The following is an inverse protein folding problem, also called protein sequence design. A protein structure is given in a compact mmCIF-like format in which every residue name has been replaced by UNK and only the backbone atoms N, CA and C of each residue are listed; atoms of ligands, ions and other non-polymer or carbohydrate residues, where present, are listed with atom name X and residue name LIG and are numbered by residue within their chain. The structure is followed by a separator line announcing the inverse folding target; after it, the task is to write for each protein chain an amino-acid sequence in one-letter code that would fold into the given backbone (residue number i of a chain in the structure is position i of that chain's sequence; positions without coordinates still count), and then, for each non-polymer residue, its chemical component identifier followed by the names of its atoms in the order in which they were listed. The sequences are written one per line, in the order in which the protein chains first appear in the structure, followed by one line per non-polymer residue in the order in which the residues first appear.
data_IF_027907185996
#
_entry.id   IF_027907185996
#
_cell.length_a   1.000
_cell.length_b   1.000
_cell.length_c   1.000
_cell.angle_alpha   90.00
_cell.angle_beta   90.00
_cell.angle_gamma   90.00
#
_symmetry.space_group_name_H-M   'P 1'
#
loop_
_entity.id
_entity.type
_entity.pdbx_description
1 polymer ?
#
# COMPACT_ATOMS: atom_id res chain seq x y z
N UNK A 1 -26.72 13.37 11.46
CA UNK A 1 -26.06 13.83 10.60
C UNK A 1 -25.43 12.79 9.43
N UNK A 2 -25.11 12.87 8.20
CA UNK A 2 -24.63 12.04 7.42
C UNK A 2 -23.16 11.80 7.91
N UNK A 3 -22.28 10.81 7.75
CA UNK A 3 -20.81 10.86 7.95
C UNK A 3 -20.28 11.35 6.73
N UNK A 4 -19.25 11.59 6.51
CA UNK A 4 -18.14 12.20 6.46
C UNK A 4 -16.92 11.20 5.63
N UNK A 5 -16.86 11.01 4.58
CA UNK A 5 -15.94 10.31 3.51
C UNK A 5 -15.06 11.26 2.86
N UNK A 6 -13.69 10.82 2.86
CA UNK A 6 -12.59 11.68 1.81
C UNK A 6 -12.11 10.63 1.02
N UNK A 7 -12.35 10.81 0.07
CA UNK A 7 -11.76 9.75 -1.40
C UNK A 7 -10.83 10.57 -2.03
N UNK A 8 -9.75 9.36 -1.27
CA UNK A 8 -8.03 10.27 -2.23
C UNK A 8 -8.05 8.92 -3.45
N UNK A 9 -7.74 9.30 -4.91
CA UNK A 9 -7.37 8.72 -5.80
C UNK A 9 -6.55 9.20 -6.87
N UNK A 10 -5.80 7.86 -7.08
CA UNK A 10 -4.84 8.27 -7.85
C UNK A 10 -4.80 7.61 -9.49
N UNK A 11 -5.16 8.60 -10.09
CA UNK A 11 -5.65 8.36 -10.87
C UNK A 11 -4.45 8.12 -12.35
N UNK A 12 -3.71 7.55 -12.00
CA UNK A 12 -2.27 7.21 -13.27
C UNK A 12 -2.14 5.28 -12.24
N UNK A 13 -2.64 5.04 -11.53
CA UNK A 13 -2.83 3.43 -11.00
C UNK A 13 -3.21 2.34 -11.99
N UNK A 14 -2.28 1.41 -11.70
CA UNK A 14 -2.58 0.26 -12.78
C UNK A 14 -2.63 0.80 -14.05
N UNK A 15 -3.75 0.20 -14.88
CA UNK A 15 -4.63 0.17 -15.66
C UNK A 15 -5.96 1.29 -16.26
N UNK A 16 -6.05 2.72 -14.75
CA UNK A 16 -6.79 3.34 -15.00
C UNK A 16 -8.12 3.51 -14.51
N UNK A 17 -8.30 2.18 -14.31
CA UNK A 17 -10.07 1.19 -14.39
C UNK A 17 -10.83 2.24 -13.37
N UNK A 18 -10.28 2.78 -12.36
CA UNK A 18 -10.86 3.24 -10.70
C UNK A 18 -11.44 4.28 -11.97
N UNK A 19 -10.77 5.80 -12.62
CA UNK A 19 -11.28 6.28 -13.09
C UNK A 19 -13.06 5.99 -13.66
N UNK A 20 -12.86 5.45 -14.57
CA UNK A 20 -14.46 4.73 -14.55
C UNK A 20 -15.49 4.53 -14.00
N UNK A 21 -14.95 4.00 -12.70
CA UNK A 21 -15.75 3.60 -11.82
C UNK A 21 -16.37 4.33 -11.04
N UNK A 22 -15.53 5.83 -10.98
CA UNK A 22 -15.73 6.70 -9.59
C UNK A 22 -17.06 7.31 -9.40
N UNK A 23 -18.05 7.54 -10.37
CA UNK A 23 -19.13 7.92 -9.95
C UNK A 23 -19.92 6.36 -9.61
N UNK A 24 -19.86 5.29 -9.60
CA UNK A 24 -20.53 4.03 -9.04
C UNK A 24 -19.97 4.12 -7.26
N UNK A 25 -18.31 4.72 -7.23
CA UNK A 25 -17.95 4.41 -6.17
C UNK A 25 -19.10 5.57 -5.33
N UNK A 26 -18.63 6.44 -5.93
CA UNK A 26 -19.44 7.65 -4.92
C UNK A 26 -20.81 7.32 -4.40
N UNK A 27 -21.46 6.78 -5.51
CA UNK A 27 -23.16 6.22 -5.29
C UNK A 27 -23.20 5.45 -4.23
N UNK A 28 -22.32 4.21 -3.89
CA UNK A 28 -22.17 3.23 -2.93
C UNK A 28 -21.77 3.88 -1.82
N UNK A 29 -21.25 4.97 -1.49
CA UNK A 29 -20.65 6.05 -0.37
C UNK A 29 -21.96 6.48 0.02
N UNK A 30 -22.33 7.07 -1.37
CA UNK A 30 -23.82 8.04 -1.00
C UNK A 30 -25.15 7.49 -0.69
N UNK A 31 -25.32 6.17 -0.61
CA UNK A 31 -26.12 4.99 -0.53
C UNK A 31 -26.21 4.64 0.73
N UNK A 32 -24.77 4.70 1.21
CA UNK A 32 -24.35 4.03 2.61
C UNK A 32 -24.56 5.58 3.74
N UNK A 33 -25.21 6.84 3.43
CA UNK A 33 -25.09 8.07 4.12
C UNK A 33 -23.93 8.83 4.01
N UNK A 34 -22.80 8.96 3.78
CA UNK A 34 -21.58 9.53 3.60
C UNK A 34 -21.55 10.44 2.72
N UNK A 35 -21.16 11.70 3.17
CA UNK A 35 -21.20 13.14 2.47
C UNK A 35 -19.72 13.11 1.64
N UNK A 36 -19.20 12.54 0.48
CA UNK A 36 -17.98 12.35 -0.08
C UNK A 36 -17.02 13.72 -0.82
N UNK A 37 -15.61 14.06 0.24
CA UNK A 37 -15.23 15.02 -0.64
C UNK A 37 -13.70 14.06 -1.33
N UNK A 38 -13.79 13.90 -2.82
CA UNK A 38 -12.82 13.49 -3.80
C UNK A 38 -11.99 13.92 -4.21
N UNK A 39 -10.69 13.85 -3.56
CA UNK A 39 -9.69 14.54 -4.63
C UNK A 39 -8.31 13.11 -4.92
N UNK A 40 -8.25 14.20 -6.18
CA UNK A 40 -6.99 13.35 -6.71
C UNK A 40 -5.63 13.66 -6.85
N UNK A 41 -4.92 12.64 -6.43
CA UNK A 41 -2.95 12.80 -6.69
C UNK A 41 -2.63 13.39 -8.33
N UNK A 42 -1.77 14.44 -7.61
CA UNK A 42 -0.80 14.95 -8.69
C UNK A 42 0.28 14.65 -9.12
N UNK A 43 0.66 14.08 -7.80
CA UNK A 43 2.32 13.76 -7.75
C UNK A 43 2.31 12.88 -6.44
N UNK A 44 3.54 12.44 -6.00
CA UNK A 44 3.97 11.39 -5.09
C UNK A 44 4.17 12.70 -4.17
N UNK A 45 3.69 11.99 -2.56
CA UNK A 45 3.30 12.61 -1.61
C UNK A 45 1.68 13.27 -1.35
N UNK A 46 1.43 13.81 -2.54
CA UNK A 46 -0.37 14.20 -2.80
C UNK A 46 -1.26 13.72 -1.20
N UNK A 47 -1.24 12.06 -1.67
CA UNK A 47 -1.89 11.04 -0.53
C UNK A 47 -1.54 11.30 0.36
N UNK A 48 -0.47 11.65 0.83
CA UNK A 48 0.00 11.87 2.41
C UNK A 48 -0.41 12.92 2.81
N UNK A 49 -0.28 14.30 2.33
CA UNK A 49 -0.95 15.46 2.51
C UNK A 49 -2.12 15.87 3.17
N UNK A 50 -3.22 15.02 1.66
CA UNK A 50 -4.48 15.19 1.93
C UNK A 50 -4.88 14.28 3.14
N UNK A 51 -4.35 12.91 3.20
CA UNK A 51 -4.74 12.39 4.48
C UNK A 51 -4.65 13.31 5.63
N UNK A 52 -3.76 13.81 6.09
CA UNK A 52 -2.86 14.67 7.43
C UNK A 52 -3.83 15.50 7.29
N UNK A 53 -4.41 16.38 5.82
CA UNK A 53 -5.01 17.44 6.67
C UNK A 53 -6.76 17.08 6.66
N UNK A 54 -7.21 15.81 6.45
CA UNK A 54 -8.39 15.68 6.25
C UNK A 54 -8.91 14.94 7.89
N UNK A 55 -7.79 14.00 8.13
CA UNK A 55 -8.21 13.49 9.05
C UNK A 55 -8.81 13.52 10.28
N UNK A 56 -9.17 15.01 11.13
CA UNK A 56 -9.80 15.33 11.86
C UNK A 56 -11.43 15.90 11.31
N UNK A 57 -11.32 16.10 10.22
CA UNK A 57 -12.72 16.80 9.38
C UNK A 57 -13.82 15.44 8.81
N UNK A 58 -13.21 14.26 9.09
CA UNK A 58 -14.06 12.78 8.14
C UNK A 58 -14.12 12.07 9.26
N UNK A 59 -15.27 11.02 8.74
CA UNK A 59 -15.27 9.80 9.80
C UNK A 59 -14.50 8.32 8.93
N UNK A 60 -13.94 8.85 7.55
CA UNK A 60 -13.71 7.93 6.95
C UNK A 60 -12.39 8.59 6.14
N UNK A 61 -11.48 7.70 5.81
CA UNK A 61 -10.38 8.22 4.61
C UNK A 61 -10.70 6.97 3.52
N UNK A 62 -10.88 7.26 2.26
CA UNK A 62 -10.53 6.25 1.32
C UNK A 62 -9.31 6.20 0.51
N UNK A 63 -8.32 5.43 0.48
CA UNK A 63 -7.48 5.15 -0.86
C UNK A 63 -7.86 4.33 -1.66
N UNK A 64 -7.69 4.84 -2.84
CA UNK A 64 -8.36 4.35 -4.36
C UNK A 64 -6.86 4.47 -5.10
N UNK A 65 -5.87 3.41 -4.93
CA UNK A 65 -4.79 3.44 -6.26
C UNK A 65 -4.02 1.54 -5.61
N UNK A 66 -2.50 1.65 -5.92
CA UNK A 66 -1.95 0.64 -5.60
C UNK A 66 -1.17 0.85 -4.12
N UNK A 67 -0.26 -0.07 -3.44
CA UNK A 67 0.31 0.03 -2.20
C UNK A 67 1.21 1.16 -1.51
N UNK A 68 1.89 1.86 -2.99
CA UNK A 68 2.24 2.86 -2.52
C UNK A 68 1.54 3.91 -2.12
N UNK A 69 -0.13 4.16 -3.06
CA UNK A 69 -0.68 5.19 -2.73
C UNK A 69 -2.04 5.12 -1.02
N UNK A 70 -1.64 4.14 -1.24
CA UNK A 70 -2.41 3.19 0.36
C UNK A 70 -1.53 3.56 1.30
N UNK A 71 -0.23 3.66 1.18
CA UNK A 71 1.09 4.01 1.69
C UNK A 71 1.06 5.43 2.48
N UNK A 72 1.00 6.41 1.56
CA UNK A 72 1.17 7.63 1.52
C UNK A 72 0.01 8.13 2.28
N UNK A 73 -1.84 7.45 2.23
CA UNK A 73 -2.56 7.73 2.88
C UNK A 73 -2.05 7.39 4.65
N UNK A 74 -2.15 5.95 4.84
CA UNK A 74 -1.61 5.41 5.88
C UNK A 74 -0.87 6.64 7.02
N UNK A 75 0.45 6.79 5.75
CA UNK A 75 1.73 7.85 6.89
C UNK A 75 0.97 9.18 6.62
N UNK A 76 -0.08 9.61 6.22
CA UNK A 76 -0.34 10.88 6.33
C UNK A 76 -1.65 10.80 7.60
N UNK A 77 -2.38 9.94 7.81
CA UNK A 77 -2.68 9.93 9.10
C UNK A 77 -2.09 9.65 10.03
N UNK A 78 -1.09 8.78 9.94
CA UNK A 78 -0.47 8.82 11.38
C UNK A 78 0.38 9.74 11.87
N UNK A 79 0.67 10.92 10.79
CA UNK A 79 1.28 12.36 10.78
C UNK A 79 0.22 13.15 11.11
N UNK A 80 -0.81 12.84 11.60
CA UNK A 80 -1.94 13.72 11.89
C UNK A 80 -2.18 13.37 13.17
N UNK A 81 -2.14 12.38 14.12
CA UNK A 81 -2.13 12.26 14.95
C UNK A 81 -3.57 11.60 15.81
N UNK A 82 -4.44 11.60 14.77
CA UNK A 82 -6.11 11.28 14.85
C UNK A 82 -6.16 9.71 14.21
N UNK A 83 -6.81 9.26 14.97
CA UNK A 83 -7.72 7.83 14.56
C UNK A 83 -8.91 8.22 13.68
N UNK A 84 -8.63 7.85 12.69
CA UNK A 84 -9.56 7.72 11.52
C UNK A 84 -9.53 6.16 10.53
N UNK A 85 -10.83 5.70 10.79
CA UNK A 85 -10.58 4.70 9.63
C UNK A 85 -10.21 4.63 8.18
N UNK A 86 -9.62 3.67 7.38
CA UNK A 86 -8.94 3.80 5.93
C UNK A 86 -9.33 2.89 5.59
N UNK A 87 -10.15 3.23 4.02
CA UNK A 87 -10.83 1.98 3.47
C UNK A 87 -9.63 1.69 2.44
N UNK A 88 -9.64 0.80 1.59
CA UNK A 88 -8.90 0.62 0.67
C UNK A 88 -9.50 -0.07 -0.37
N UNK A 89 -9.35 0.46 -2.27
CA UNK A 89 -10.16 0.03 -3.19
C UNK A 89 -8.69 0.02 -3.84
N UNK A 90 -8.45 -1.39 -4.08
CA UNK A 90 -7.28 -1.15 -5.15
C UNK A 90 -7.36 -1.55 -6.25
N UNK A 91 -6.46 -0.81 -6.70
CA UNK A 91 -6.41 -0.51 -8.31
C UNK A 91 -5.19 -0.32 -8.81
N UNK A 92 -3.85 -0.74 -8.08
CA UNK A 92 -2.64 -0.51 -8.29
C UNK A 92 -2.57 -1.91 -9.20
N UNK A 93 -0.70 -2.05 -10.05
CA UNK A 93 -1.18 -3.35 -10.73
C UNK A 93 -0.29 -4.68 -9.59
N UNK A 94 0.15 -4.47 -8.51
CA UNK A 94 -0.01 -5.87 -7.69
C UNK A 94 -1.08 -5.67 -6.75
N UNK A 95 -0.91 -4.79 -5.81
CA UNK A 95 -1.84 -4.68 -4.95
C UNK A 95 -1.85 -5.78 -3.83
N UNK A 96 -0.51 -6.14 -3.38
CA UNK A 96 0.15 -7.03 -2.22
C UNK A 96 -0.59 -6.88 -1.06
N UNK A 97 -0.58 -6.11 -0.48
CA UNK A 97 -1.35 -5.42 0.85
C UNK A 97 -2.69 -6.15 1.25
N UNK A 98 -3.89 -5.52 -0.20
CA UNK A 98 -5.46 -5.71 -0.12
C UNK A 98 -5.20 -7.55 -0.54
N UNK A 99 -4.79 -7.57 -1.07
CA UNK A 99 -4.55 -9.42 -0.71
C UNK A 99 -3.73 -9.93 0.24
N UNK A 100 -3.30 -9.65 1.09
CA UNK A 100 -2.89 -10.19 2.60
C UNK A 100 -4.16 -10.05 3.36
N UNK A 101 -4.86 -8.70 3.31
CA UNK A 101 -6.30 -8.62 3.74
C UNK A 101 -7.43 -9.35 2.78
N UNK A 102 -7.27 -10.20 1.97
CA UNK A 102 -8.35 -10.82 1.35
C UNK A 102 -9.56 -9.66 0.78
N UNK A 103 -8.98 -8.41 0.56
CA UNK A 103 -9.77 -7.13 0.16
C UNK A 103 -10.30 -7.45 -1.35
N UNK A 104 -11.41 -7.49 -2.00
CA UNK A 104 -11.74 -7.80 -3.22
C UNK A 104 -10.82 -7.02 -4.09
N UNK A 105 -10.45 -8.21 -5.48
CA UNK A 105 -9.87 -7.29 -6.33
C UNK A 105 -10.98 -6.59 -7.56
N UNK A 106 -12.15 -6.72 -7.71
CA UNK A 106 -13.24 -5.74 -8.46
C UNK A 106 -13.44 -4.56 -7.27
N UNK A 107 -13.14 -3.82 -7.94
CA UNK A 107 -13.33 -2.02 -7.33
C UNK A 107 -14.92 -1.67 -6.64
N UNK A 108 -16.22 -2.41 -7.45
CA UNK A 108 -17.14 -2.09 -6.89
C UNK A 108 -17.47 -2.88 -5.15
N UNK A 109 -16.55 -4.05 -5.56
CA UNK A 109 -16.49 -4.91 -4.20
C UNK A 109 -16.10 -4.32 -3.23
N UNK A 110 -15.02 -4.24 -3.59
CA UNK A 110 -13.61 -3.42 -2.38
C UNK A 110 -14.80 -2.41 -1.91
N UNK A 111 -15.56 -1.40 -2.96
CA UNK A 111 -15.96 -0.09 -2.21
C UNK A 111 -17.01 -0.20 -1.22
N UNK A 112 -17.98 -1.23 -1.53
CA UNK A 112 -18.94 -1.89 -0.82
C UNK A 112 -18.36 -2.47 0.65
N UNK A 113 -17.33 -3.20 0.71
CA UNK A 113 -16.78 -3.84 1.66
C UNK A 113 -16.33 -2.79 2.66
N UNK A 114 -15.71 -1.28 2.01
CA UNK A 114 -15.14 -0.27 2.50
C UNK A 114 -16.55 0.36 4.06
N UNK A 115 -17.58 0.83 2.76
CA UNK A 115 -18.90 0.99 3.71
C UNK A 115 -19.33 0.61 4.71
N UNK A 116 -19.41 -1.11 4.27
CA UNK A 116 -19.83 -1.81 5.17
C UNK A 116 -19.34 -2.88 5.83
N UNK A 117 -17.80 -3.33 6.07
CA UNK A 117 -17.02 -3.67 6.78
C UNK A 117 -16.81 -3.58 8.51
N UNK A 118 -16.22 -4.43 8.72
CA UNK A 118 -15.88 -3.69 10.35
C UNK A 118 -14.18 -3.30 10.11
N UNK A 119 -13.71 -2.28 10.60
CA UNK A 119 -12.26 -1.82 10.76
C UNK A 119 -11.34 -3.21 11.35
N UNK A 120 -10.23 -3.21 11.13
CA UNK A 120 -9.63 -4.07 11.26
C UNK A 120 -7.98 -3.55 11.70
N UNK A 121 -7.51 -3.76 12.68
CA UNK A 121 -6.25 -2.95 13.27
C UNK A 121 -4.56 -3.95 12.13
N UNK A 122 -4.00 -3.10 11.87
CA UNK A 122 -2.51 -3.55 11.44
C UNK A 122 -1.65 -3.00 11.87
N UNK A 123 -0.46 -3.50 12.27
CA UNK A 123 1.07 -2.53 11.96
C UNK A 123 1.87 -2.32 10.91
N UNK A 124 2.17 -1.26 11.14
CA UNK A 124 2.67 -0.17 10.48
C UNK A 124 4.45 0.07 11.07
N UNK A 125 5.28 -0.25 10.23
CA UNK A 125 6.28 -0.23 10.56
C UNK A 125 7.08 1.46 10.19
N UNK A 126 7.95 1.88 11.11
CA UNK A 126 8.84 2.53 10.38
C UNK A 126 10.34 2.76 10.11
N UNK A 127 10.74 3.04 9.24
CA UNK A 127 12.47 2.58 9.18
C UNK A 127 13.05 4.01 7.98
N UNK A 128 13.94 4.55 8.68
CA UNK A 128 14.18 5.62 8.60
C UNK A 128 13.56 6.86 8.77
N UNK A 129 12.15 7.11 9.51
CA UNK A 129 11.35 8.21 9.52
C UNK A 129 10.45 8.24 8.39
N UNK A 130 10.21 7.22 8.09
CA UNK A 130 9.30 6.79 6.89
C UNK A 130 8.47 5.49 7.33
N UNK A 131 6.72 5.83 7.24
CA UNK A 131 5.87 4.61 7.35
C UNK A 131 6.04 3.78 6.38
N UNK A 132 5.57 2.35 6.63
CA UNK A 132 6.03 1.31 5.81
C UNK A 132 4.60 0.29 6.27
N UNK A 133 3.57 0.16 5.00
CA UNK A 133 2.71 -1.10 5.28
C UNK A 133 2.28 -2.16 5.80
N UNK A 134 3.26 -2.55 4.43
CA UNK A 134 3.72 -3.59 4.02
C UNK A 134 4.88 -4.24 3.77
N UNK A 135 5.73 -3.16 3.39
CA UNK A 135 7.25 -3.95 3.32
C UNK A 135 8.20 -2.97 3.24
N UNK A 136 9.49 -2.77 3.98
CA UNK A 136 10.46 -2.56 3.55
C UNK A 136 11.62 -3.38 2.79
N UNK A 137 12.49 -2.88 2.22
CA UNK A 137 13.58 -4.17 1.47
C UNK A 137 14.58 -2.97 0.98
N UNK A 138 16.01 -3.61 0.89
CA UNK A 138 17.04 -3.18 0.65
C UNK A 138 17.60 -4.23 -0.12
N UNK A 139 18.97 -3.86 -0.98
CA UNK A 139 19.51 -4.61 -2.02
C UNK A 139 19.27 -4.86 -3.02
N UNK A 140 19.22 -6.40 -3.90
CA UNK A 140 19.44 -6.34 -5.31
C UNK A 140 17.45 -6.41 -5.61
N UNK A 141 17.23 -6.33 -6.73
CA UNK A 141 15.81 -6.02 -7.37
C UNK A 141 15.17 -5.00 -6.65
N UNK A 142 15.28 -4.06 -5.71
CA UNK A 142 15.09 -2.67 -4.96
C UNK A 142 14.73 -1.53 -5.99
N UNK A 143 16.41 -1.54 -7.02
CA UNK A 143 15.93 -0.17 -7.97
C UNK A 143 15.35 -0.37 -9.26
N UNK A 144 14.96 -1.98 -9.37
CA UNK A 144 14.14 -1.68 -10.45
C UNK A 144 12.53 -1.28 -10.16
N UNK A 145 12.12 -1.79 -8.89
CA UNK A 145 11.01 -1.29 -8.43
C UNK A 145 10.73 0.28 -8.58
N UNK A 146 11.61 1.16 -8.07
CA UNK A 146 11.82 2.44 -8.19
C UNK A 146 12.00 2.93 -9.54
N UNK A 147 12.92 2.36 -10.74
CA UNK A 147 13.43 3.40 -11.80
C UNK A 147 12.36 2.61 -12.62
N UNK A 148 11.22 1.15 -12.95
CA UNK A 148 10.33 1.19 -13.87
C UNK A 148 9.34 2.13 -14.22
N UNK A 149 9.64 2.70 -15.06
CA UNK A 149 8.11 4.11 -15.64
C UNK A 149 7.05 3.32 -15.30
N UNK A 150 5.82 3.99 -14.85
CA UNK A 150 4.60 3.88 -14.31
C UNK A 150 4.01 3.29 -15.89
N UNK A 151 4.11 3.53 -17.04
CA UNK A 151 3.53 3.29 -18.27
C UNK A 151 3.72 1.41 -18.44
N UNK A 152 4.93 1.43 -18.10
CA UNK A 152 5.63 0.42 -18.74
C UNK A 152 5.38 -0.74 -17.25
N UNK A 153 5.02 -0.34 -15.93
CA UNK A 153 4.48 -1.08 -15.17
C UNK A 153 2.87 -1.62 -15.52
N UNK A 154 2.46 -0.84 -15.93
CA UNK A 154 1.11 -0.91 -16.46
C UNK A 154 1.15 -1.83 -17.55
N UNK A 155 1.64 -2.14 -18.46
CA UNK A 155 1.86 -2.33 -19.60
C UNK A 155 1.86 -4.22 -19.91
N UNK A 156 3.48 -4.57 -18.69
CA UNK A 156 3.96 -5.46 -18.30
C UNK A 156 3.90 -6.50 -17.07
N UNK A 157 3.10 -5.48 -16.17
CA UNK A 157 2.88 -5.97 -14.70
C UNK A 157 3.95 -6.77 -14.37
N UNK A 158 3.40 -8.11 -13.60
CA UNK A 158 4.86 -8.86 -13.49
C UNK A 158 5.99 -9.15 -14.36
N UNK A 159 5.50 -9.42 -15.40
CA UNK A 159 6.52 -9.24 -16.57
C UNK A 159 7.81 -8.09 -16.15
N UNK A 160 7.45 -7.03 -16.10
CA UNK A 160 8.34 -5.88 -16.07
C UNK A 160 9.26 -6.18 -14.69
N UNK A 161 9.07 -6.37 -13.73
CA UNK A 161 9.45 -6.94 -12.56
C UNK A 161 10.76 -8.03 -13.12
N UNK A 162 10.23 -9.14 -13.33
CA UNK A 162 11.21 -10.15 -13.46
C UNK A 162 12.12 -9.73 -14.58
N UNK A 163 12.07 -9.39 -15.77
CA UNK A 163 12.92 -8.85 -16.67
C UNK A 163 13.78 -7.96 -16.58
N UNK A 164 13.95 -6.57 -15.45
CA UNK A 164 14.64 -5.74 -15.18
C UNK A 164 15.36 -6.68 -14.09
N UNK A 165 14.88 -7.63 -12.95
CA UNK A 165 15.54 -8.29 -12.41
C UNK A 165 16.61 -9.31 -13.02
N UNK A 166 16.50 -9.83 -14.03
CA UNK A 166 17.37 -10.37 -15.32
C UNK A 166 18.49 -9.91 -15.28
N UNK A 167 18.43 -8.47 -16.20
CA UNK A 167 19.18 -7.54 -16.41
C UNK A 167 20.01 -6.85 -15.35
N UNK A 168 19.79 -6.84 -13.82
CA UNK A 168 20.13 -6.46 -13.18
C UNK A 168 20.99 -7.32 -12.09
N UNK A 169 21.37 -8.59 -12.40
CA UNK A 169 21.80 -9.79 -11.78
C UNK A 169 22.93 -9.61 -12.11
N UNK A 170 23.88 -8.74 -13.13
CA UNK A 170 25.14 -8.61 -13.65
C UNK A 170 25.55 -7.46 -12.87
N UNK A 171 25.25 -6.88 -11.64
CA UNK A 171 25.08 -5.56 -10.98
C UNK A 171 24.75 -5.69 -9.54
N UNK A 172 24.22 -7.29 -8.91
CA UNK A 172 24.36 -7.25 -7.83
C UNK A 172 25.56 -7.13 -7.00
N UNK A 173 25.29 -6.19 -5.99
CA UNK A 173 26.55 -5.82 -4.77
C UNK A 173 26.19 -6.58 -3.80
N UNK A 174 27.16 -7.78 -3.28
CA UNK A 174 26.71 -7.83 -1.76
C UNK A 174 27.41 -6.58 -0.95
N UNK A 175 26.37 -6.55 -0.01
CA UNK A 175 26.41 -5.16 0.94
C UNK A 175 26.97 -6.48 2.34
N UNK A 176 28.01 -5.92 3.32
CA UNK A 176 28.00 -6.28 4.45
C UNK A 176 27.30 -5.45 5.55
N UNK A 177 26.67 -6.38 6.23
CA UNK A 177 25.96 -5.78 7.40
C UNK A 177 25.81 -6.52 8.61
N UNK A 178 25.42 -5.49 9.74
CA UNK A 178 25.36 -6.21 10.65
C UNK A 178 23.50 -5.90 11.11
N UNK A 179 22.65 -7.06 11.12
CA UNK A 179 21.60 -6.76 11.53
C UNK A 179 21.12 -7.41 13.05
N UNK A 180 20.91 -6.26 13.81
CA UNK A 180 20.09 -6.61 15.30
C UNK A 180 18.60 -6.87 14.56
N UNK A 181 18.11 -7.86 15.78
CA UNK A 181 16.84 -8.57 15.86
C UNK A 181 16.53 -8.71 16.99
N UNK A 182 15.60 -8.60 17.68
CA UNK A 182 15.44 -9.19 18.89
C UNK A 182 16.47 -9.43 20.17
N UNK A 183 17.53 -8.52 19.85
CA UNK A 183 18.53 -9.28 20.86
C UNK A 183 19.41 -10.06 20.00
N UNK A 184 19.13 -10.48 18.86
CA UNK A 184 19.99 -11.37 18.52
C UNK A 184 20.78 -10.66 17.06
N UNK A 185 21.97 -11.12 16.80
CA UNK A 185 22.65 -10.38 15.88
C UNK A 185 23.01 -11.20 15.18
N UNK A 186 23.24 -10.81 13.70
CA UNK A 186 22.98 -11.88 12.39
C UNK A 186 23.94 -10.65 11.77
N UNK A 187 25.54 -10.87 11.06
CA UNK A 187 26.56 -10.25 10.51
C UNK A 187 26.91 -10.96 9.29
N UNK A 188 26.44 -10.44 8.55
CA UNK A 188 26.82 -11.72 6.88
C UNK A 188 26.72 -10.80 5.80
N UNK A 189 27.79 -11.12 4.48
CA UNK A 189 26.90 -10.17 2.99
C UNK A 189 25.68 -10.44 2.84
N UNK A 190 24.89 -9.81 2.57
CA UNK A 190 23.68 -9.62 1.81
C UNK A 190 23.51 -9.63 0.86
N UNK A 191 22.88 -10.20 -0.06
CA UNK A 191 22.66 -9.28 -1.35
C UNK A 191 21.04 -9.09 -1.58
N UNK A 192 20.06 -8.78 -0.66
CA UNK A 192 18.68 -8.59 -0.33
C UNK A 192 18.18 -8.47 1.09
N UNK A 193 17.61 -8.05 1.42
CA UNK A 193 16.56 -8.40 3.01
C UNK A 193 15.59 -7.71 2.79
N UNK A 194 14.31 -7.80 3.12
CA UNK A 194 13.02 -7.42 3.34
C UNK A 194 12.55 -7.36 4.70
N UNK A 195 11.62 -6.45 5.22
CA UNK A 195 10.94 -6.50 6.50
C UNK A 195 9.81 -6.54 6.26
N UNK A 196 8.90 -7.73 6.26
CA UNK A 196 7.56 -7.19 5.68
C UNK A 196 6.33 -7.87 6.76
N UNK A 197 5.07 -6.89 7.14
CA UNK A 197 3.86 -7.09 7.49
C UNK A 197 3.16 -7.43 6.20
N UNK A 198 2.99 -8.78 5.98
CA UNK A 198 2.39 -9.07 4.42
C UNK A 198 2.73 -10.72 4.34
N UNK A 199 1.98 -11.44 3.90
CA UNK A 199 1.58 -12.54 3.24
C UNK A 199 2.14 -12.66 2.31
N UNK A 200 2.49 -11.59 1.02
CA UNK A 200 2.79 -11.49 -0.51
C UNK A 200 3.95 -10.23 -0.31
N UNK A 201 4.75 -10.43 -1.05
CA UNK A 201 6.14 -9.91 -1.36
C UNK A 201 5.83 -9.49 -2.80
N UNK A 202 5.68 -8.93 -3.46
CA UNK A 202 5.87 -8.33 -5.03
C UNK A 202 4.88 -8.88 -5.92
N UNK A 203 4.07 -10.07 -5.57
CA UNK A 203 3.77 -11.03 -5.86
C UNK A 203 4.40 -12.14 -6.06
N UNK A 204 5.13 -12.40 -5.94
CA UNK A 204 6.58 -13.57 -6.46
C UNK A 204 6.84 -14.08 -4.82
N UNK A 205 7.16 -13.74 -3.74
CA UNK A 205 7.08 -14.74 -2.71
C UNK A 205 6.11 -14.53 -1.70
N UNK A 206 5.53 -15.94 -1.46
CA UNK A 206 4.09 -16.00 -0.49
C UNK A 206 4.59 -16.48 0.51
N UNK A 207 4.59 -15.88 1.78
CA UNK A 207 4.84 -16.36 3.06
C UNK A 207 3.72 -17.31 3.40
N UNK A 208 3.78 -18.31 4.42
CA UNK A 208 2.58 -18.99 5.21
C UNK A 208 1.84 -18.41 6.02
N UNK A 209 0.52 -18.00 5.90
CA UNK A 209 -0.05 -17.36 6.54
C UNK A 209 -0.47 -18.03 8.00
N UNK A 210 -0.16 -18.94 8.07
CA UNK A 210 -0.05 -19.33 9.85
C UNK A 210 1.24 -18.54 10.28
N UNK A 211 1.71 -18.02 9.80
CA UNK A 211 3.00 -17.53 10.25
C UNK A 211 3.07 -16.15 10.01
N UNK A 212 2.24 -15.65 9.81
CA UNK A 212 2.18 -13.91 9.60
C UNK A 212 1.16 -13.63 10.08
N UNK A 213 0.81 -12.75 11.01
CA UNK A 213 0.01 -12.11 12.19
C UNK A 213 0.13 -10.69 11.66
N UNK A 214 -0.72 -9.93 10.96
CA UNK A 214 -0.28 -8.58 10.60
C UNK A 214 -0.50 -7.84 11.95
N UNK A 215 -1.38 -8.52 12.90
CA UNK A 215 -1.47 -6.87 14.32
C UNK A 215 -0.64 -7.30 15.44
N UNK A 216 0.42 -8.38 15.48
CA UNK A 216 0.62 -8.76 16.44
C UNK A 216 2.05 -8.00 17.23
N UNK A 217 2.15 -6.82 16.55
CA UNK A 217 3.31 -5.70 16.48
C UNK A 217 4.96 -6.44 16.11
N UNK A 218 4.63 -7.20 15.69
CA UNK A 218 5.75 -7.90 14.64
C UNK A 218 5.86 -7.90 13.49
N UNK A 219 6.96 -7.97 12.97
CA UNK A 219 7.10 -8.46 11.00
C UNK A 219 8.38 -9.57 10.88
N UNK A 220 8.10 -9.53 9.45
CA UNK A 220 8.86 -11.08 9.09
C UNK A 220 9.92 -10.76 8.29
#
# INVERSE_FOLDING_TARGET
MSKKALIIINPCSGTKRANKYLTDIVDIFTTADYVCTVLTTTKRGDGTIYAREYASKVDLITAIGGDGTFNEVVSGVIESGVRVPIGYIPAGSTNDFASSLDIPKNILAAARDVVNGEPVSFDVGSFNGRNFSYVASFGAFTKASYATPQNVKNALGHLAYILEGINSIASIRKEHMMIEADGQIYEDDYIFGAISNSTSLAGILTLNPKLVDMSDGRFE
#
